data_IF_955504595683
#
_entry.id   IF_955504595683
#
_cell.length_a   1.000
_cell.length_b   1.000
_cell.length_c   1.000
_cell.angle_alpha   90.00
_cell.angle_beta   90.00
_cell.angle_gamma   90.00
#
_symmetry.space_group_name_H-M   'P 1'
#
loop_
_entity.id
_entity.type
_entity.pdbx_description
1 polymer ?
#
# COMPACT_ATOMS: atom_id res chain seq x y z
N UNK A 1 -1.32 -12.19 -28.63
CA UNK A 1 -1.24 -13.09 -27.70
C UNK A 1 -3.01 -13.74 -27.23
N UNK A 2 -3.30 -14.18 -27.28
CA UNK A 2 -4.86 -14.03 -26.39
C UNK A 2 -5.26 -14.27 -25.48
N UNK A 3 -6.03 -13.61 -24.61
CA UNK A 3 -6.65 -13.72 -23.31
C UNK A 3 -6.64 -14.92 -22.77
N UNK A 4 -6.20 -15.18 -21.51
CA UNK A 4 -6.94 -16.84 -21.12
C UNK A 4 -8.14 -16.71 -20.77
N UNK A 5 -9.14 -18.13 -20.52
CA UNK A 5 -10.50 -17.92 -19.60
C UNK A 5 -10.31 -17.21 -19.17
N UNK A 6 -9.75 -17.07 -17.63
CA UNK A 6 -10.24 -16.86 -16.21
C UNK A 6 -10.12 -15.35 -16.22
N UNK A 7 -8.49 -14.73 -16.92
CA UNK A 7 -8.02 -13.44 -17.60
C UNK A 7 -9.24 -12.65 -18.18
N UNK A 8 -9.86 -13.63 -19.37
CA UNK A 8 -10.75 -12.55 -20.12
C UNK A 8 -12.27 -12.03 -19.03
N UNK A 9 -13.01 -13.48 -18.43
CA UNK A 9 -13.92 -13.18 -17.48
C UNK A 9 -13.34 -12.10 -16.46
N UNK A 10 -12.32 -12.05 -15.90
CA UNK A 10 -11.78 -10.95 -15.31
C UNK A 10 -12.12 -9.47 -15.72
N UNK A 11 -11.60 -9.31 -17.10
CA UNK A 11 -11.39 -8.18 -17.60
C UNK A 11 -12.83 -7.79 -18.50
N UNK A 12 -14.26 -8.52 -18.41
CA UNK A 12 -15.35 -7.97 -18.71
C UNK A 12 -16.36 -8.18 -17.55
N UNK A 13 -15.87 -8.71 -16.67
CA UNK A 13 -17.02 -8.53 -15.27
C UNK A 13 -16.15 -7.08 -14.37
N UNK A 14 -14.81 -7.10 -14.63
CA UNK A 14 -14.67 -5.42 -13.24
C UNK A 14 -14.54 -4.67 -14.51
N UNK A 15 -13.82 -4.54 -15.66
CA UNK A 15 -13.86 -3.57 -16.80
C UNK A 15 -14.88 -3.22 -18.15
N UNK A 16 -15.25 -4.56 -18.14
CA UNK A 16 -16.39 -4.68 -19.48
C UNK A 16 -15.50 -4.68 -20.97
N UNK A 17 -14.35 -5.33 -20.45
CA UNK A 17 -13.18 -5.51 -21.60
C UNK A 17 -12.90 -7.04 -22.05
N UNK A 18 -13.31 -6.97 -23.41
CA UNK A 18 -13.42 -8.25 -23.85
C UNK A 18 -11.76 -8.77 -24.92
N UNK A 19 -11.39 -7.88 -25.14
CA UNK A 19 -9.74 -8.05 -26.29
C UNK A 19 -8.36 -7.40 -25.39
N UNK A 20 -7.62 -7.97 -25.81
CA UNK A 20 -6.33 -7.86 -25.12
C UNK A 20 -5.97 -6.38 -25.46
N UNK A 21 -6.22 -6.11 -26.54
CA UNK A 21 -5.70 -4.60 -27.88
C UNK A 21 -6.36 -3.51 -26.94
N UNK A 22 -7.53 -3.56 -25.87
CA UNK A 22 -8.61 -2.58 -25.40
C UNK A 22 -7.78 -2.52 -23.98
N UNK A 23 -7.50 -3.31 -23.29
CA UNK A 23 -6.43 -3.32 -21.96
C UNK A 23 -5.52 -2.36 -22.08
N UNK A 24 -6.19 -0.66 -21.05
CA UNK A 24 -4.78 -0.28 -21.19
C UNK A 24 -3.98 -0.53 -20.03
N UNK A 25 -2.71 -0.30 -20.40
CA UNK A 25 -1.23 -0.68 -19.76
C UNK A 25 -0.94 0.14 -18.59
N UNK A 26 -1.31 1.44 -19.01
CA UNK A 26 -1.54 3.27 -18.16
C UNK A 26 -2.68 3.26 -17.42
N UNK A 27 -2.78 3.64 -16.03
CA UNK A 27 -3.94 3.76 -15.35
C UNK A 27 -3.30 4.88 -14.27
N UNK A 28 -4.53 5.91 -14.10
CA UNK A 28 -4.04 7.18 -13.35
C UNK A 28 -3.89 6.69 -11.40
N UNK A 29 -4.88 5.82 -11.57
CA UNK A 29 -4.95 5.49 -10.03
C UNK A 29 -5.94 4.08 -9.90
N UNK A 30 -6.00 3.59 -8.64
CA UNK A 30 -7.26 2.28 -8.65
C UNK A 30 -7.68 2.40 -7.24
N UNK A 31 -8.87 2.60 -6.99
CA UNK A 31 -9.65 2.96 -5.90
C UNK A 31 -10.97 1.83 -5.95
N UNK A 32 -10.83 1.45 -4.49
CA UNK A 32 -11.81 0.01 -4.16
C UNK A 32 -11.78 0.18 -2.81
N UNK A 33 -13.32 0.61 -2.50
CA UNK A 33 -13.97 0.49 -1.12
C UNK A 33 -14.79 -0.34 -0.68
N UNK A 34 -14.92 -0.67 0.27
CA UNK A 34 -16.03 -1.98 0.79
C UNK A 34 -16.16 -3.06 -0.41
N UNK A 35 -15.50 -3.73 -0.71
CA UNK A 35 -15.60 -4.46 -2.19
C UNK A 35 -15.07 -5.78 -2.02
N UNK A 36 -15.13 -6.95 -2.58
CA UNK A 36 -14.74 -8.43 -2.54
C UNK A 36 -13.66 -8.58 -3.19
N UNK A 37 -12.59 -7.75 -4.17
CA UNK A 37 -11.66 -7.57 -4.55
C UNK A 37 -10.15 -8.27 -3.47
N UNK A 38 -10.16 -8.87 -3.94
CA UNK A 38 -8.95 -9.97 -3.45
C UNK A 38 -7.22 -10.12 -4.13
N UNK A 39 -6.72 -10.95 -4.00
CA UNK A 39 -5.40 -11.10 -4.28
C UNK A 39 -5.56 -11.76 -5.84
N UNK A 40 -6.27 -12.54 -6.28
CA UNK A 40 -6.81 -12.67 -7.37
C UNK A 40 -7.05 -11.75 -8.56
N UNK A 41 -7.88 -10.42 -8.16
CA UNK A 41 -7.78 -9.27 -8.37
C UNK A 41 -6.72 -8.80 -8.95
N UNK A 42 -5.94 -8.60 -8.04
CA UNK A 42 -4.76 -7.83 -7.81
C UNK A 42 -3.61 -8.72 -9.02
N UNK A 43 -3.58 -10.09 -9.28
CA UNK A 43 -3.25 -11.05 -9.77
C UNK A 43 -3.26 -10.50 -11.40
N UNK A 44 -4.62 -10.58 -11.32
CA UNK A 44 -5.24 -10.37 -13.54
C UNK A 44 -4.77 -8.94 -13.44
N UNK A 45 -5.10 -7.67 -12.55
CA UNK A 45 -5.24 -6.39 -13.00
C UNK A 45 -3.51 -5.97 -13.28
N UNK A 46 -2.61 -6.66 -12.36
CA UNK A 46 -1.34 -6.46 -12.43
C UNK A 46 -0.81 -7.29 -13.63
N UNK A 47 -1.08 -7.99 -13.74
CA UNK A 47 -0.46 -8.74 -15.17
C UNK A 47 -0.83 -8.24 -16.93
N UNK A 48 -1.69 -6.99 -16.47
CA UNK A 48 -1.30 -5.80 -17.57
C UNK A 48 -1.42 -4.34 -17.47
N UNK A 49 -1.71 -4.10 -16.33
CA UNK A 49 -1.31 -3.20 -15.88
C UNK A 49 0.05 -2.45 -15.60
N UNK A 50 0.58 -1.86 -16.30
CA UNK A 50 2.33 -1.70 -15.87
C UNK A 50 2.68 -0.64 -15.23
N UNK A 51 1.50 0.55 -15.30
CA UNK A 51 1.96 1.72 -15.08
C UNK A 51 0.87 2.51 -14.22
N UNK A 52 0.90 2.83 -12.89
CA UNK A 52 -0.15 3.35 -12.05
C UNK A 52 0.37 3.70 -11.04
N UNK A 53 0.36 5.06 -10.78
CA UNK A 53 0.69 6.14 -9.84
C UNK A 53 0.07 5.53 -8.05
N UNK A 54 -1.43 5.44 -8.31
CA UNK A 54 -1.71 5.46 -6.71
C UNK A 54 -2.40 4.21 -6.75
N UNK A 55 -2.39 3.87 -5.75
CA UNK A 55 -3.47 2.48 -5.57
C UNK A 55 -3.97 2.66 -4.09
N UNK A 56 -5.26 3.24 -3.51
CA UNK A 56 -6.25 3.08 -2.62
C UNK A 56 -6.98 1.85 -2.39
N UNK A 57 -7.05 1.25 -1.58
CA UNK A 57 -7.58 -0.37 -0.86
C UNK A 57 -8.00 0.10 0.51
N UNK A 58 -9.42 0.01 0.65
CA UNK A 58 -9.98 -0.02 2.08
C UNK A 58 -11.15 -1.03 2.01
N UNK A 59 -11.02 -2.02 3.17
CA UNK A 59 -12.08 -3.07 3.20
C UNK A 59 -12.11 -3.84 1.92
N UNK A 60 -11.37 -4.29 1.68
CA UNK A 60 -11.30 -4.91 0.79
C UNK A 60 -10.34 -6.99 1.33
N UNK A 61 -10.44 -7.84 0.44
CA UNK A 61 -10.43 -9.07 0.90
C UNK A 61 -8.47 -9.47 0.67
N UNK A 62 -7.90 -7.86 0.49
CA UNK A 62 -6.69 -8.25 0.11
C UNK A 62 -5.44 -8.63 1.17
N UNK A 63 -4.74 -9.57 1.37
CA UNK A 63 -3.54 -10.24 1.83
C UNK A 63 -2.10 -9.54 1.11
N UNK A 64 -0.98 -10.28 2.06
CA UNK A 64 0.22 -10.03 1.67
C UNK A 64 0.70 -10.45 0.11
N UNK A 65 -0.04 -11.45 -0.13
CA UNK A 65 -0.40 -12.03 -1.51
C UNK A 65 -0.51 -11.02 -2.73
N UNK A 66 -1.69 -9.94 -2.17
CA UNK A 66 -2.06 -8.94 -2.75
C UNK A 66 -0.62 -8.29 -2.87
N UNK A 67 -0.07 -7.57 -2.23
CA UNK A 67 0.79 -6.89 -1.82
C UNK A 67 1.77 -7.22 -2.34
N UNK A 68 2.34 -8.37 -3.00
CA UNK A 68 3.36 -9.30 -3.72
C UNK A 68 3.26 -8.87 -5.06
N UNK A 69 2.33 -8.96 -5.46
CA UNK A 69 1.50 -8.16 -6.96
C UNK A 69 1.57 -6.96 -6.76
N UNK A 70 1.09 -5.53 -6.28
CA UNK A 70 1.22 -4.70 -6.03
C UNK A 70 3.06 -4.00 -6.44
N UNK A 71 3.77 -5.00 -5.77
CA UNK A 71 4.91 -4.77 -5.74
C UNK A 71 5.56 -4.33 -7.30
N UNK A 72 5.03 -4.85 -8.25
CA UNK A 72 5.63 -5.48 -9.53
C UNK A 72 5.31 -3.73 -9.91
N UNK A 73 4.69 -3.06 -9.79
CA UNK A 73 4.52 -1.59 -10.31
C UNK A 73 5.19 -0.91 -9.75
N UNK A 74 6.62 -0.69 -10.67
CA UNK A 74 7.47 -0.05 -10.05
C UNK A 74 7.54 1.58 -10.59
N UNK A 75 6.50 2.14 -11.06
CA UNK A 75 5.59 3.59 -10.94
C UNK A 75 5.31 3.85 -9.69
N UNK A 76 4.47 2.89 -8.70
CA UNK A 76 3.59 2.98 -7.77
C UNK A 76 3.98 4.23 -6.81
N UNK A 77 3.59 5.58 -6.60
CA UNK A 77 4.26 6.67 -5.70
C UNK A 77 3.15 6.64 -4.33
N UNK A 78 1.98 6.14 -4.20
CA UNK A 78 0.96 6.20 -3.69
C UNK A 78 0.35 4.58 -3.37
N UNK A 79 0.73 4.33 -1.64
CA UNK A 79 -0.32 3.00 -1.35
C UNK A 79 -1.09 2.96 -0.56
N UNK A 80 -2.30 2.65 -0.15
CA UNK A 80 -3.12 3.22 1.05
C UNK A 80 -3.66 1.81 0.88
N UNK A 81 -3.82 1.10 2.07
CA UNK A 81 -4.16 -0.32 2.39
C UNK A 81 -4.68 0.04 3.94
N UNK A 82 -6.01 0.46 3.89
CA UNK A 82 -6.76 0.41 4.40
C UNK A 82 -7.58 -0.57 5.64
N UNK A 83 -7.62 -0.23 6.92
CA UNK A 83 -8.33 -1.86 7.31
C UNK A 83 -8.67 -3.16 6.65
N UNK A 84 -7.23 -4.19 6.44
CA UNK A 84 -6.88 -5.11 5.97
C UNK A 84 -6.02 -5.78 7.58
N UNK A 85 -7.14 -6.55 8.09
CA UNK A 85 -6.72 -7.69 9.11
C UNK A 85 -5.48 -8.77 8.45
N UNK A 86 -5.47 -9.13 7.61
CA UNK A 86 -4.82 -9.60 6.72
C UNK A 86 -3.84 -9.43 5.81
N UNK A 87 -2.92 -8.26 6.48
CA UNK A 87 -1.47 -7.54 5.91
C UNK A 87 -1.00 -7.54 6.67
N UNK A 88 0.03 -8.42 6.96
CA UNK A 88 0.46 -8.49 8.49
C UNK A 88 2.44 -7.77 7.96
N UNK A 89 3.01 -8.13 8.94
CA UNK A 89 4.59 -8.48 8.18
C UNK A 89 5.15 -8.60 7.76
N UNK A 90 4.72 -9.89 7.03
CA UNK A 90 5.67 -10.16 5.72
C UNK A 90 5.01 -9.48 4.51
N UNK A 91 4.43 -8.52 4.46
CA UNK A 91 4.35 -7.46 3.64
C UNK A 91 5.37 -6.51 3.41
N UNK A 92 6.19 -6.34 4.45
CA UNK A 92 7.35 -5.09 4.43
C UNK A 92 8.50 -5.31 3.65
N UNK A 93 9.08 -6.62 3.15
CA UNK A 93 9.77 -6.66 2.24
C UNK A 93 9.12 -6.64 0.86
N UNK A 94 7.94 -6.35 0.29
CA UNK A 94 7.37 -6.03 -0.90
C UNK A 94 7.27 -4.64 -0.70
N UNK A 95 7.16 -3.74 0.18
CA UNK A 95 7.71 -2.17 0.19
C UNK A 95 8.85 -1.93 -0.15
N UNK A 96 9.84 -2.53 0.90
CA UNK A 96 11.03 -2.19 0.16
C UNK A 96 11.53 -2.56 -1.06
N UNK A 97 11.17 -2.99 -1.66
CA UNK A 97 11.12 -3.61 -3.24
C UNK A 97 10.38 -1.85 -4.32
N UNK A 98 9.53 -0.96 -3.18
CA UNK A 98 9.04 -0.26 -4.26
C UNK A 98 9.65 1.08 -3.95
N UNK A 99 10.63 1.20 -4.90
CA UNK A 99 11.33 2.25 -5.22
C UNK A 99 10.99 3.32 -5.92
N UNK A 100 10.11 3.67 -5.82
CA UNK A 100 8.96 5.13 -6.05
C UNK A 100 8.25 5.39 -5.42
N UNK A 101 7.96 4.51 -4.26
CA UNK A 101 6.98 4.69 -3.66
C UNK A 101 7.57 6.03 -2.26
N UNK A 102 6.40 6.83 -2.56
CA UNK A 102 6.46 7.98 -1.60
C UNK A 102 5.53 8.18 -0.41
N UNK A 103 4.49 7.75 -0.26
CA UNK A 103 3.29 7.28 0.75
C UNK A 103 2.70 6.63 0.40
N UNK A 104 2.63 5.51 2.06
CA UNK A 104 2.52 4.43 2.46
C UNK A 104 1.36 4.54 3.37
N UNK A 105 0.24 4.16 3.75
CA UNK A 105 -0.68 3.67 4.49
C UNK A 105 -1.36 2.59 4.76
N UNK A 106 -1.13 2.21 5.68
CA UNK A 106 -1.52 0.70 6.32
C UNK A 106 -2.14 0.96 8.16
N UNK A 107 -2.85 1.36 7.42
CA UNK A 107 -3.50 1.65 9.28
C UNK A 107 -4.29 0.75 8.86
N UNK A 108 -4.91 0.27 10.35
CA UNK A 108 -5.88 -0.81 10.74
C UNK A 108 -5.15 -2.41 10.20
N UNK A 109 -4.20 -2.83 10.10
CA UNK A 109 -3.73 -3.61 9.36
C UNK A 109 -2.97 -4.80 10.59
N UNK A 110 -2.53 -5.54 10.63
CA UNK A 110 -1.41 -6.25 11.87
C UNK A 110 0.36 -6.32 11.26
N UNK A 111 0.18 -5.06 11.03
CA UNK A 111 1.95 -4.19 10.95
C UNK A 111 2.04 -3.70 11.97
N UNK A 112 2.76 -3.72 13.19
CA UNK A 112 3.32 -3.00 14.30
C UNK A 112 4.04 -1.73 13.98
N UNK A 113 4.64 -0.75 14.78
CA UNK A 113 5.55 -0.07 15.01
C UNK A 113 6.61 -0.72 15.30
N UNK A 114 6.69 -1.88 15.73
CA UNK A 114 8.12 -2.68 16.15
C UNK A 114 8.33 -3.81 14.99
N UNK A 115 7.20 -3.95 13.84
CA UNK A 115 7.69 -4.51 12.58
C UNK A 115 8.01 -3.41 11.60
N UNK A 116 7.64 -2.43 11.69
CA UNK A 116 8.36 -0.84 10.80
C UNK A 116 9.83 -0.86 11.19
N UNK A 117 10.14 -0.99 13.03
CA UNK A 117 11.67 -0.85 13.14
C UNK A 117 12.23 -1.51 12.58
N UNK A 118 12.31 -2.79 12.88
CA UNK A 118 12.88 -4.34 12.55
C UNK A 118 13.36 -3.78 11.26
N UNK A 119 12.19 -3.70 10.29
CA UNK A 119 12.47 -3.85 9.04
C UNK A 119 12.35 -3.40 7.83
N UNK A 120 11.37 -2.19 7.82
CA UNK A 120 11.05 -1.00 6.96
C UNK A 120 12.23 -0.81 6.58
N UNK A 121 12.99 -0.22 5.72
CA UNK A 121 14.19 0.12 4.93
C UNK A 121 13.47 0.97 3.10
N UNK A 122 12.79 1.29 3.04
CA UNK A 122 12.40 1.86 1.61
C UNK A 122 12.84 3.24 2.17
N UNK A 123 13.77 3.93 1.51
CA UNK A 123 14.71 5.21 1.00
C UNK A 123 13.56 6.38 0.05
N UNK A 124 12.69 5.80 -0.50
CA UNK A 124 11.73 6.44 -1.67
C UNK A 124 10.46 7.02 -0.49
N UNK A 125 10.41 6.14 -0.03
CA UNK A 125 9.32 6.75 1.41
C UNK A 125 9.24 8.25 1.73
N UNK A 126 8.66 8.79 1.72
CA UNK A 126 8.27 10.46 2.62
C UNK A 126 7.27 10.54 3.82
N UNK A 127 6.31 9.54 3.60
CA UNK A 127 5.79 9.27 4.65
C UNK A 127 4.44 7.92 5.04
N UNK A 128 4.70 7.63 6.01
CA UNK A 128 4.05 6.06 6.15
C UNK A 128 3.27 6.72 7.69
N UNK A 129 1.94 6.14 7.45
CA UNK A 129 1.00 6.07 7.93
C UNK A 129 0.37 4.42 8.54
N UNK A 130 0.49 4.39 10.55
CA UNK A 130 -0.13 3.04 10.89
C UNK A 130 -0.13 3.30 12.47
N UNK A 131 -1.33 2.26 12.42
CA UNK A 131 -1.63 2.34 14.11
C UNK A 131 -0.60 1.80 14.95
N UNK A 132 -0.68 2.31 15.79
CA UNK A 132 0.65 1.79 17.04
C UNK A 132 -0.34 2.08 18.92
N UNK A 133 -0.46 0.97 19.33
CA UNK A 133 -0.59 0.89 20.41
C UNK A 133 0.44 1.05 21.58
N UNK A 134 1.83 1.07 21.43
CA UNK A 134 2.65 1.60 21.93
C UNK A 134 2.51 2.96 22.68
N UNK A 135 3.40 2.60 23.90
CA UNK A 135 2.99 3.90 25.29
C UNK A 135 4.37 5.10 24.54
N UNK A 136 4.64 6.03 25.15
CA UNK A 136 5.19 6.69 24.99
C UNK A 136 6.73 7.10 24.84
N UNK A 137 6.82 6.02 25.81
CA UNK A 137 8.30 5.73 26.11
C UNK A 137 8.92 4.76 25.26
N UNK A 138 8.39 3.52 24.87
CA UNK A 138 8.64 2.83 23.84
C UNK A 138 8.30 3.35 22.18
N UNK A 139 7.66 3.70 21.97
CA UNK A 139 7.43 5.07 20.72
C UNK A 139 9.12 5.75 20.57
N UNK A 140 9.78 6.12 21.96
CA UNK A 140 10.68 7.33 21.63
C UNK A 140 11.94 6.36 21.64
N UNK A 141 12.26 5.39 21.70
CA UNK A 141 13.24 4.22 21.83
C UNK A 141 12.71 4.09 19.88
N UNK A 142 11.84 4.08 19.25
CA UNK A 142 11.81 3.36 17.82
C UNK A 142 12.12 4.43 17.15
N UNK A 143 12.03 5.58 17.56
CA UNK A 143 12.26 7.19 16.56
C UNK A 143 13.62 7.23 16.32
N UNK A 144 14.29 7.03 17.66
CA UNK A 144 16.11 6.74 17.19
C UNK A 144 16.38 6.13 15.94
N UNK A 145 15.39 4.79 16.11
CA UNK A 145 16.23 3.74 15.16
C UNK A 145 15.53 4.02 13.68
N UNK A 146 14.34 4.66 13.77
CA UNK A 146 13.70 4.96 12.48
C UNK A 146 14.35 6.14 11.76
N UNK A 147 14.65 7.20 12.63
CA UNK A 147 15.47 8.49 12.16
C UNK A 147 16.47 8.06 11.74
N UNK A 148 17.32 7.43 12.49
CA UNK A 148 18.80 6.94 11.86
C UNK A 148 18.60 6.53 10.32
N UNK A 149 17.70 5.19 10.09
CA UNK A 149 17.87 4.62 8.79
C UNK A 149 16.87 5.50 7.98
N UNK A 150 15.59 5.62 8.10
CA UNK A 150 14.53 6.90 7.32
C UNK A 150 14.66 8.06 7.63
N UNK A 151 16.16 9.18 7.59
CA UNK A 151 15.40 9.95 7.99
C UNK A 151 14.67 11.42 7.38
N UNK A 152 14.49 11.31 5.83
CA UNK A 152 13.84 11.75 5.18
C UNK A 152 12.36 11.10 5.21
N UNK A 153 12.13 10.16 6.27
CA UNK A 153 10.50 9.88 5.77
C UNK A 153 9.68 10.28 7.24
N UNK A 154 8.64 10.91 7.29
CA UNK A 154 7.84 10.76 8.17
C UNK A 154 6.92 10.22 8.98
N UNK A 155 6.99 9.30 10.22
CA UNK A 155 5.98 8.16 10.48
C UNK A 155 5.32 8.80 11.35
N UNK A 156 3.40 8.70 11.18
CA UNK A 156 2.54 9.36 11.44
C UNK A 156 1.50 7.97 12.13
N UNK A 157 0.94 8.19 13.75
CA UNK A 157 0.59 6.95 14.35
C UNK A 157 -0.82 7.62 14.80
N UNK A 158 -1.62 6.61 14.35
CA UNK A 158 -3.32 6.37 14.82
C UNK A 158 -3.79 7.58 13.67
N UNK A 159 -3.27 8.03 12.86
CA UNK A 159 -4.21 8.33 11.72
C UNK A 159 -3.75 7.91 10.25
N UNK A 160 -4.69 8.41 9.50
CA UNK A 160 -4.64 8.32 8.36
C UNK A 160 -4.58 9.38 7.14
N UNK A 161 -4.45 10.78 7.99
CA UNK A 161 -3.88 11.92 7.29
C UNK A 161 -2.93 12.90 7.74
N UNK A 162 -2.51 14.02 7.12
CA UNK A 162 -1.36 14.80 8.26
C UNK A 162 -1.71 15.69 8.33
N UNK A 163 -3.19 16.15 8.67
CA UNK A 163 -4.10 17.21 9.10
C UNK A 163 -5.54 16.56 9.67
N UNK A 164 -5.60 17.33 10.69
CA UNK A 164 -6.92 16.84 11.50
C UNK A 164 -8.06 17.62 11.06
N UNK A 165 -9.39 17.51 11.63
CA UNK A 165 -10.58 17.58 10.53
C UNK A 165 -11.15 19.12 10.75
N UNK A 166 -10.03 19.67 11.03
CA UNK A 166 -9.98 21.75 11.29
C UNK A 166 -8.94 21.93 10.10
N UNK A 167 -8.47 21.23 9.32
CA UNK A 167 -7.09 21.31 8.67
C UNK A 167 -6.40 21.86 9.19
N UNK A 168 -5.61 21.67 10.61
CA UNK A 168 -4.31 21.85 11.67
C UNK A 168 -3.70 20.51 10.88
N UNK A 169 -2.16 20.88 11.08
CA UNK A 169 -1.35 19.99 11.03
C UNK A 169 -1.07 19.24 11.72
N UNK A 170 -1.10 17.77 11.27
CA UNK A 170 -0.55 16.87 12.59
C UNK A 170 0.98 16.77 12.31
N UNK A 171 1.62 16.28 13.14
CA UNK A 171 2.50 16.42 13.56
C UNK A 171 3.28 14.48 13.28
N UNK A 172 3.73 14.53 12.59
CA UNK A 172 4.84 13.14 12.78
C UNK A 172 5.41 12.65 14.01
N UNK A 173 6.32 11.90 14.06
CA UNK A 173 6.84 11.05 15.41
C UNK A 173 8.21 11.39 15.39
N UNK A 174 8.96 12.11 14.43
CA UNK A 174 9.94 12.72 14.24
C UNK A 174 10.60 13.71 13.36
#
# INVERSE_FOLDING_TARGET
>A
MNLLKEEKKFWQRHFRIEKLEDIPQKWSGYKSIDSDNDDEFLYFFTLRVSSILEIHLKDTLVTDEGVKHIAKLKDLEILYLRNHSKITKASIPFFNEMTSLQSLNITKTEISLSDICDSLDNQSLKEVFLDSEDDEESILEKVIILKERMPDCSFYLNTSFTTDVFENPIAPIF
#
